data_IF_838705392389
#
_entry.id   IF_838705392389
#
_cell.length_a   1.000
_cell.length_b   1.000
_cell.length_c   1.000
_cell.angle_alpha   90.00
_cell.angle_beta   90.00
_cell.angle_gamma   90.00
#
_symmetry.space_group_name_H-M   'P 1'
#
loop_
_entity.id
_entity.type
_entity.pdbx_description
1 polymer ?
#
# COMPACT_ATOMS: atom_id res chain seq x y z
N UNK A 1 18.91 -0.95 -7.51
CA UNK A 1 18.60 -2.22 -7.34
C UNK A 1 17.33 -3.01 -7.15
N UNK A 2 16.82 -3.50 -7.66
CA UNK A 2 14.89 -3.24 -7.15
C UNK A 2 14.52 -3.84 -5.89
N UNK A 3 14.02 -3.51 -5.11
CA UNK A 3 13.61 -3.68 -3.90
C UNK A 3 12.06 -4.94 -3.80
N UNK A 4 11.13 -4.50 -5.02
CA UNK A 4 10.39 -5.70 -5.54
C UNK A 4 10.73 -6.06 -6.39
N UNK A 5 10.62 -6.95 -7.59
CA UNK A 5 9.87 -7.96 -8.18
C UNK A 5 9.24 -8.46 -8.70
N UNK A 6 8.48 -8.34 -9.49
CA UNK A 6 6.92 -8.59 -9.94
C UNK A 6 6.78 -9.67 -11.41
N UNK A 7 6.83 -10.54 -11.22
CA UNK A 7 6.89 -11.38 -12.75
C UNK A 7 5.91 -11.95 -12.94
N UNK A 8 5.22 -12.15 -14.35
CA UNK A 8 4.29 -12.79 -14.92
C UNK A 8 2.71 -13.04 -13.77
N UNK A 9 2.72 -12.21 -13.18
CA UNK A 9 1.38 -12.57 -11.93
C UNK A 9 0.44 -12.55 -12.67
N UNK A 10 -0.57 -13.80 -12.43
CA UNK A 10 -2.20 -13.91 -12.72
C UNK A 10 -3.20 -14.24 -11.37
N UNK A 11 -3.84 -13.85 -12.15
CA UNK A 11 -5.05 -14.44 -10.93
C UNK A 11 -6.43 -14.03 -11.72
N UNK A 12 -7.23 -15.73 -11.17
CA UNK A 12 -8.77 -15.91 -11.40
C UNK A 12 -9.24 -16.07 -10.41
N UNK A 13 -10.74 -15.46 -10.71
CA UNK A 13 -11.96 -16.18 -9.50
C UNK A 13 -12.60 -16.70 -10.35
N UNK A 14 -12.66 -18.28 -10.10
CA UNK A 14 -13.52 -18.81 -11.04
C UNK A 14 -12.64 -19.29 -12.14
N UNK A 15 -13.79 -19.10 -12.92
CA UNK A 15 -13.10 -19.07 -14.80
C UNK A 15 -12.67 -17.23 -15.15
N UNK A 16 -13.14 -16.03 -14.12
CA UNK A 16 -12.87 -14.79 -14.60
C UNK A 16 -11.78 -14.72 -14.70
N UNK A 17 -10.57 -14.49 -15.48
CA UNK A 17 -9.37 -13.89 -15.24
C UNK A 17 -9.37 -12.35 -14.86
N UNK A 18 -8.98 -11.72 -13.90
CA UNK A 18 -8.47 -10.37 -13.25
C UNK A 18 -7.30 -10.04 -13.18
N UNK A 19 -5.91 -10.46 -12.99
CA UNK A 19 -4.65 -10.47 -13.29
C UNK A 19 -4.13 -11.18 -14.47
N UNK A 20 -3.60 -10.61 -15.65
CA UNK A 20 -3.21 -11.29 -16.59
C UNK A 20 -1.97 -10.66 -17.39
N UNK A 21 -0.67 -11.58 -16.53
CA UNK A 21 0.59 -11.42 -17.09
C UNK A 21 1.03 -9.80 -16.61
N UNK A 22 0.96 -9.65 -15.42
CA UNK A 22 1.50 -8.51 -14.68
C UNK A 22 3.33 -8.91 -14.35
N UNK A 23 3.45 -7.82 -14.94
CA UNK A 23 4.85 -7.86 -14.70
C UNK A 23 6.00 -6.09 -14.22
N UNK A 24 6.44 -5.72 -13.22
CA UNK A 24 6.96 -4.31 -12.98
C UNK A 24 8.16 -4.27 -12.51
N UNK A 25 8.75 -3.51 -11.38
CA UNK A 25 9.86 -3.45 -10.28
C UNK A 25 9.50 -1.98 -10.02
N UNK A 26 10.09 -2.11 -8.48
CA UNK A 26 10.28 -1.13 -8.04
C UNK A 26 11.67 -0.81 -7.08
N UNK A 27 12.07 0.57 -7.20
CA UNK A 27 13.59 0.52 -6.65
C UNK A 27 13.27 0.96 -5.56
N UNK A 28 13.82 1.04 -4.12
CA UNK A 28 13.94 1.21 -3.14
C UNK A 28 13.50 2.70 -2.74
N UNK A 29 13.03 3.33 -2.07
CA UNK A 29 13.13 4.97 -1.98
C UNK A 29 11.77 5.67 -3.02
N UNK A 30 11.24 4.90 -3.50
CA UNK A 30 10.71 5.21 -4.48
C UNK A 30 8.82 5.37 -4.45
N UNK A 31 8.60 5.88 -4.98
CA UNK A 31 6.74 5.82 -5.18
C UNK A 31 6.15 5.62 -6.28
N UNK A 32 5.37 4.41 -6.49
CA UNK A 32 4.87 3.89 -7.37
C UNK A 32 3.60 3.91 -7.41
N UNK A 33 2.81 4.51 -8.36
CA UNK A 33 1.23 4.63 -8.09
C UNK A 33 0.63 4.07 -9.12
N UNK A 34 -0.25 3.63 -8.78
CA UNK A 34 -1.23 2.57 -10.03
C UNK A 34 -2.69 3.32 -9.94
N UNK A 35 -2.88 3.78 -11.14
CA UNK A 35 -3.98 3.79 -11.67
C UNK A 35 -4.71 3.57 -12.72
N UNK A 36 -5.99 3.42 -12.93
CA UNK A 36 -6.91 2.56 -13.47
C UNK A 36 -8.22 2.79 -13.31
N UNK A 37 -9.17 2.04 -14.24
CA UNK A 37 -10.72 2.16 -13.83
C UNK A 37 -11.02 1.11 -12.54
N UNK A 38 -12.33 1.19 -12.26
CA UNK A 38 -12.68 0.34 -11.39
C UNK A 38 -12.95 -0.75 -11.73
N UNK A 39 -12.68 -1.94 -11.29
CA UNK A 39 -12.39 -3.31 -11.59
C UNK A 39 -11.31 -3.63 -12.57
N UNK A 40 -10.50 -2.77 -12.54
CA UNK A 40 -9.50 -2.77 -13.80
C UNK A 40 -7.86 -3.99 -13.31
N UNK A 41 -8.51 -4.82 -11.87
CA UNK A 41 -7.44 -5.56 -11.06
C UNK A 41 -6.66 -4.69 -10.16
N UNK A 42 -6.67 -3.35 -9.91
CA UNK A 42 -5.58 -2.92 -8.89
C UNK A 42 -5.69 -3.47 -7.85
N UNK A 43 -6.96 -3.42 -6.40
CA UNK A 43 -6.59 -4.19 -5.60
C UNK A 43 -6.08 -5.16 -5.83
N UNK A 44 -6.89 -6.58 -6.51
CA UNK A 44 -6.70 -7.82 -6.42
C UNK A 44 -5.12 -7.69 -6.45
N UNK A 45 -3.96 -7.10 -7.20
CA UNK A 45 -2.83 -7.21 -7.64
C UNK A 45 -2.28 -6.65 -6.46
N UNK A 46 -2.71 -5.58 -4.87
CA UNK A 46 -2.10 -5.19 -4.17
C UNK A 46 -2.49 -6.36 -3.28
N UNK A 47 -3.52 -7.04 -2.91
CA UNK A 47 -3.57 -8.33 -2.41
C UNK A 47 -3.06 -9.51 -2.62
N UNK A 48 -2.51 -9.39 -3.72
CA UNK A 48 -1.19 -10.96 -4.47
C UNK A 48 -0.01 -10.06 -3.72
N UNK A 49 0.34 -9.42 -4.08
CA UNK A 49 1.89 -8.66 -3.83
C UNK A 49 1.83 -8.79 -2.16
N UNK A 50 0.78 -8.66 -1.53
CA UNK A 50 1.27 -8.85 0.31
C UNK A 50 0.35 -9.92 0.58
N UNK A 51 0.52 -11.07 -0.22
CA UNK A 51 -0.57 -12.18 -0.05
C UNK A 51 -1.80 -12.51 0.53
N UNK A 52 -2.24 -11.62 0.64
CA UNK A 52 -3.89 -11.67 1.25
C UNK A 52 -4.96 -12.24 -0.09
N UNK A 53 -4.18 -12.70 -0.74
CA UNK A 53 -4.54 -12.69 -2.06
C UNK A 53 -3.46 -14.03 -2.51
N UNK A 54 -4.08 -15.53 -2.87
CA UNK A 54 -2.94 -15.88 -3.66
C UNK A 54 -2.80 -16.06 -5.25
N UNK A 55 -1.13 -15.21 -5.36
CA UNK A 55 -1.50 -15.76 -7.30
C UNK A 55 -1.78 -16.90 -7.72
N UNK A 56 -2.34 -17.07 -9.00
CA UNK A 56 -2.51 -18.47 -9.70
C UNK A 56 -1.40 -18.73 -10.41
N UNK A 57 -0.45 -17.46 -11.03
CA UNK A 57 1.12 -17.83 -11.76
C UNK A 57 2.17 -16.54 -10.92
N UNK A 58 3.28 -16.58 -11.69
CA UNK A 58 3.61 -15.62 -11.13
C UNK A 58 4.83 -16.01 -10.09
N UNK A 59 6.14 -14.77 -10.15
CA UNK A 59 7.30 -15.02 -9.02
C UNK A 59 7.17 -12.89 -8.61
N UNK A 60 7.24 -13.19 -7.12
CA UNK A 60 7.16 -11.93 -6.08
C UNK A 60 8.44 -12.45 -5.82
N UNK A 61 9.20 -11.38 -5.80
CA UNK A 61 10.40 -11.04 -5.10
C UNK A 61 11.15 -9.62 -4.18
N UNK A 62 11.54 -9.72 -2.91
CA UNK A 62 11.85 -8.44 -2.21
C UNK A 62 13.04 -8.74 -1.98
N UNK A 63 13.93 -7.66 -2.23
CA UNK A 63 14.97 -7.45 -1.97
C UNK A 63 16.17 -8.67 -2.54
N UNK A 64 15.36 -9.22 -3.31
CA UNK A 64 15.70 -10.29 -4.35
C UNK A 64 15.66 -11.72 -3.52
N UNK A 65 15.21 -11.92 -2.43
CA UNK A 65 14.63 -13.25 -2.01
C UNK A 65 13.08 -13.45 -2.35
N UNK A 66 12.69 -14.57 -3.01
CA UNK A 66 11.93 -15.27 -3.50
C UNK A 66 10.92 -15.58 -2.40
N UNK A 67 9.70 -14.55 -2.70
CA UNK A 67 9.30 -14.82 -1.55
C UNK A 67 7.55 -15.53 -2.10
N UNK A 68 7.53 -15.46 -3.19
CA UNK A 68 6.52 -16.47 -3.95
C UNK A 68 7.10 -16.69 -5.79
N UNK A 69 6.68 -18.13 -5.57
CA UNK A 69 7.04 -18.99 -6.80
C UNK A 69 5.81 -19.58 -7.20
N UNK A 70 5.09 -19.63 -8.29
CA UNK A 70 3.89 -20.31 -8.72
C UNK A 70 4.41 -21.97 -8.44
N UNK A 71 5.65 -21.71 -9.59
CA UNK A 71 5.60 -23.47 -9.26
C UNK A 71 6.79 -23.69 -8.12
N UNK A 72 6.80 -23.15 -7.21
CA UNK A 72 7.41 -23.83 -6.22
C UNK A 72 6.26 -23.84 -4.89
N UNK A 73 6.06 -25.08 -4.71
CA UNK A 73 5.59 -25.42 -3.76
C UNK A 73 5.54 -24.97 -2.10
N UNK A 74 6.60 -24.88 -1.70
CA UNK A 74 7.82 -24.17 -0.78
C UNK A 74 7.51 -22.80 -0.36
N UNK A 75 6.98 -22.01 -1.28
CA UNK A 75 6.98 -20.67 -1.27
C UNK A 75 5.22 -20.49 -1.05
N UNK A 76 4.52 -21.27 -0.85
CA UNK A 76 2.95 -21.78 -0.61
C UNK A 76 2.68 -21.73 1.16
N UNK A 77 3.79 -22.13 1.76
CA UNK A 77 3.50 -22.74 2.73
C UNK A 77 2.48 -21.81 3.61
N UNK A 78 1.61 -21.64 4.52
CA UNK A 78 1.19 -20.56 5.45
C UNK A 78 1.84 -20.19 6.61
N UNK A 79 2.76 -21.44 7.34
CA UNK A 79 3.43 -21.02 8.27
C UNK A 79 4.11 -19.89 7.68
N UNK A 80 5.05 -19.72 6.32
CA UNK A 80 5.99 -18.89 6.02
C UNK A 80 5.12 -17.51 5.83
N UNK A 81 3.37 -17.57 5.07
CA UNK A 81 3.03 -16.29 4.56
C UNK A 81 2.81 -14.84 6.16
N UNK A 82 3.06 -15.73 6.99
CA UNK A 82 3.21 -14.49 8.14
C UNK A 82 4.53 -13.78 8.33
N UNK A 83 5.12 -14.29 7.80
CA UNK A 83 6.89 -13.73 7.26
C UNK A 83 6.94 -12.64 6.39
N UNK A 84 6.38 -13.09 5.80
CA UNK A 84 6.67 -12.99 4.15
C UNK A 84 5.99 -11.21 4.12
N UNK A 85 4.23 -11.50 4.95
CA UNK A 85 3.51 -10.11 5.18
C UNK A 85 4.19 -9.49 5.56
N UNK A 86 5.49 -9.27 6.94
CA UNK A 86 6.28 -8.50 7.69
C UNK A 86 6.93 -7.44 6.48
N UNK A 87 7.60 -7.73 5.21
CA UNK A 87 7.94 -6.87 4.26
C UNK A 87 7.01 -5.96 4.13
N UNK A 88 5.62 -5.74 4.41
CA UNK A 88 4.49 -5.31 3.51
C UNK A 88 3.56 -4.30 4.68
N UNK A 89 3.81 -3.09 4.60
CA UNK A 89 2.26 -2.33 5.10
C UNK A 89 1.54 -2.12 4.69
N UNK A 90 0.30 -2.63 4.95
CA UNK A 90 -1.37 -2.44 4.27
C UNK A 90 -2.13 -0.99 4.73
N UNK A 91 -2.11 -0.24 4.29
CA UNK A 91 -3.54 1.21 4.26
C UNK A 91 -5.06 0.29 3.42
N UNK A 92 -5.54 0.61 3.96
CA UNK A 92 -6.92 -0.28 3.20
C UNK A 92 -7.72 1.23 3.04
N UNK A 93 -8.27 0.74 2.27
CA UNK A 93 -9.90 2.07 2.07
C UNK A 93 -10.52 1.90 3.28
N UNK A 94 -11.06 1.45 3.87
CA UNK A 94 -11.36 1.23 5.15
C UNK A 94 -10.72 1.59 5.88
N UNK A 95 -10.56 2.16 7.36
CA UNK A 95 -9.62 2.16 8.04
C UNK A 95 -9.06 0.85 8.70
N UNK A 96 -10.32 0.07 9.20
CA UNK A 96 -10.16 -0.98 10.12
C UNK A 96 -8.85 -1.24 10.78
N UNK A 97 -9.66 -0.04 11.71
CA UNK A 97 -9.10 0.17 13.19
C UNK A 97 -9.72 -0.98 13.94
N UNK A 98 -9.33 -1.11 15.00
CA UNK A 98 -9.90 -1.92 16.19
C UNK A 98 -10.32 -0.99 16.88
N UNK A 99 -12.12 -1.07 16.82
CA UNK A 99 -12.61 -0.32 17.78
C UNK A 99 -12.75 -0.25 19.30
N UNK A 100 -12.07 -1.50 19.49
CA UNK A 100 -11.58 -1.53 21.46
C UNK A 100 -10.92 -0.98 21.64
N UNK A 101 -9.53 -0.48 20.54
CA UNK A 101 -8.29 0.29 21.22
C UNK A 101 -8.45 1.45 21.09
N UNK A 102 -7.27 2.04 21.66
CA UNK A 102 -6.93 3.57 21.05
C UNK A 102 -6.21 3.46 20.36
N UNK A 103 -5.54 4.87 19.45
CA UNK A 103 -5.08 5.37 18.35
C UNK A 103 -3.71 4.83 18.68
N UNK A 104 -3.70 4.99 19.91
CA UNK A 104 -1.87 4.25 20.00
C UNK A 104 -1.89 2.90 20.39
N UNK A 105 -2.51 2.01 20.68
CA UNK A 105 -3.10 0.91 21.33
C UNK A 105 -3.04 -0.01 19.30
N UNK A 106 -3.88 0.81 18.73
CA UNK A 106 -4.08 -0.05 17.66
C UNK A 106 -2.57 0.37 16.55
N UNK A 107 -1.77 1.53 16.86
CA UNK A 107 -0.35 1.42 16.10
C UNK A 107 0.72 0.54 17.03
N UNK A 108 0.46 0.08 18.01
CA UNK A 108 1.54 -0.39 18.88
C UNK A 108 1.72 -2.22 19.53
N UNK A 109 0.16 -2.75 19.20
CA UNK A 109 -0.40 -3.33 19.23
C UNK A 109 0.19 -5.13 18.21
N UNK A 110 0.27 -4.64 17.20
CA UNK A 110 1.14 -5.61 16.55
C UNK A 110 2.51 -6.31 16.81
N UNK A 111 3.39 -4.99 17.08
CA UNK A 111 4.50 -5.24 17.39
C UNK A 111 4.50 -5.82 18.80
N UNK A 112 4.02 -5.35 19.58
CA UNK A 112 3.96 -5.72 21.20
C UNK A 112 3.45 -7.41 20.90
N UNK A 113 2.83 -7.60 20.61
CA UNK A 113 2.31 -9.46 20.35
C UNK A 113 3.91 -9.84 19.66
N UNK A 114 4.25 -9.66 18.67
CA UNK A 114 5.47 -9.95 17.95
C UNK A 114 6.57 -9.89 19.32
N UNK A 115 6.81 -8.79 20.00
CA UNK A 115 7.94 -9.03 21.48
C UNK A 115 7.57 -10.45 22.54
N UNK A 116 6.23 -10.07 22.46
CA UNK A 116 6.01 -11.50 23.31
C UNK A 116 5.86 -12.81 22.47
N UNK A 117 5.84 -12.87 21.70
CA UNK A 117 5.73 -14.18 21.10
C UNK A 117 7.10 -14.47 20.28
N UNK A 118 7.64 -13.68 19.78
CA UNK A 118 9.25 -13.99 19.25
C UNK A 118 10.21 -13.58 19.96
N UNK A 119 9.79 -12.89 21.09
CA UNK A 119 11.53 -13.01 22.06
C UNK A 119 12.57 -11.78 21.12
N UNK A 120 11.68 -10.47 20.51
CA UNK A 120 12.92 -9.95 19.40
C UNK A 120 13.51 -8.79 20.54
N UNK A 121 13.90 -8.67 21.37
CA UNK A 121 14.17 -8.23 22.72
C UNK A 121 13.82 -6.50 22.70
N UNK A 122 12.57 -6.25 21.93
CA UNK A 122 12.18 -5.38 22.09
C UNK A 122 11.08 -4.88 23.40
N UNK A 123 11.65 -3.70 24.11
CA UNK A 123 11.08 -3.14 25.21
C UNK A 123 9.91 -2.44 24.97
N UNK A 124 8.66 -2.53 25.65
CA UNK A 124 7.68 -2.48 25.73
C UNK A 124 7.53 -0.86 26.11
N UNK A 125 8.40 -0.14 26.80
CA UNK A 125 8.33 0.83 26.45
C UNK A 125 9.19 1.87 25.54
N UNK A 126 10.05 1.04 24.84
CA UNK A 126 10.67 1.58 23.01
C UNK A 126 9.74 1.25 22.12
N UNK A 127 8.70 0.20 22.16
CA UNK A 127 7.89 0.17 21.24
C UNK A 127 6.46 1.10 21.25
N UNK A 128 6.26 1.21 22.62
CA UNK A 128 5.44 2.92 23.34
C UNK A 128 5.95 4.47 22.57
N UNK A 129 7.14 4.51 22.99
CA UNK A 129 7.73 5.75 22.33
C UNK A 129 7.79 5.93 21.18
N UNK A 130 7.88 4.72 19.80
CA UNK A 130 7.79 5.13 19.06
C UNK A 130 6.50 4.96 17.93
N UNK A 131 5.61 4.56 18.44
CA UNK A 131 3.95 4.38 18.35
C UNK A 131 3.17 5.85 18.54
N UNK A 132 4.16 6.72 19.90
CA UNK A 132 3.60 7.97 19.88
C UNK A 132 4.04 8.97 19.03
N UNK A 133 6.10 8.60 19.02
CA UNK A 133 6.40 9.32 17.75
C UNK A 133 6.20 9.53 16.28
N UNK A 134 5.39 7.90 15.80
CA UNK A 134 4.59 7.80 14.81
C UNK A 134 3.66 8.65 14.42
N UNK A 135 2.75 9.07 16.11
CA UNK A 135 1.19 9.20 16.09
C UNK A 135 1.51 10.98 15.84
N UNK A 136 2.73 11.63 16.47
CA UNK A 136 2.98 12.99 16.09
C UNK A 136 3.27 12.94 14.97
N UNK A 137 4.28 12.34 14.06
CA UNK A 137 4.48 12.50 12.99
C UNK A 137 2.90 12.62 11.45
N UNK A 138 1.84 12.14 12.09
CA UNK A 138 0.88 12.07 11.59
C UNK A 138 0.02 13.16 12.34
N UNK A 139 0.38 14.03 12.90
CA UNK A 139 -0.09 15.45 13.06
C UNK A 139 -1.73 14.76 14.33
N UNK A 140 -0.88 13.98 15.13
CA UNK A 140 -1.80 12.89 16.23
C UNK A 140 -1.82 13.37 17.57
N UNK A 141 -0.64 14.00 18.00
CA UNK A 141 -0.32 14.65 19.17
C UNK A 141 -1.01 14.04 20.22
N UNK A 142 -2.09 14.47 20.42
CA UNK A 142 -3.32 15.44 21.25
C UNK A 142 -4.46 14.12 20.95
N UNK A 143 -4.32 12.96 20.29
CA UNK A 143 -5.49 12.03 19.69
C UNK A 143 -4.99 10.60 20.11
N UNK A 144 -3.94 10.71 21.03
CA UNK A 144 -3.16 8.96 21.03
C UNK A 144 -4.31 7.93 21.73
N UNK A 145 -4.88 8.65 22.66
CA UNK A 145 -6.09 7.80 23.67
C UNK A 145 -7.29 8.03 23.21
N UNK A 146 -7.96 8.82 22.27
CA UNK A 146 -8.75 8.36 21.70
C UNK A 146 -9.13 6.82 20.74
N UNK A 147 -10.80 6.59 21.03
CA UNK A 147 -10.75 5.55 20.68
C UNK A 147 -11.41 6.36 18.56
N UNK A 148 -11.20 4.94 17.90
CA UNK A 148 -11.66 5.35 16.75
C UNK A 148 -12.92 5.84 16.46
N UNK A 149 -14.02 5.86 17.24
CA UNK A 149 -15.15 6.54 17.05
C UNK A 149 -15.39 8.06 17.43
N UNK A 150 -14.09 8.46 18.26
CA UNK A 150 -13.81 9.56 18.68
C UNK A 150 -12.65 10.42 17.42
N UNK A 151 -12.50 9.76 16.69
CA UNK A 151 -12.05 10.17 15.66
C UNK A 151 -12.44 10.81 13.75
N UNK A 152 -12.13 11.10 13.40
CA UNK A 152 -12.72 11.92 12.02
C UNK A 152 -12.32 10.83 11.01
N UNK A 153 -12.56 10.49 9.66
CA UNK A 153 -12.44 9.62 9.28
C UNK A 153 -10.58 9.70 8.77
N UNK A 154 -9.81 11.11 8.39
CA UNK A 154 -9.12 11.27 8.37
C UNK A 154 -7.94 11.22 9.14
N UNK A 155 -8.51 10.97 10.73
CA UNK A 155 -7.39 10.88 11.77
C UNK A 155 -7.88 9.55 11.76
N UNK A 156 -8.47 8.84 11.35
CA UNK A 156 -8.64 7.56 11.27
C UNK A 156 -7.61 6.65 10.86
N UNK A 157 -7.84 7.43 9.34
CA UNK A 157 -7.07 6.71 8.49
C UNK A 157 -5.08 7.24 8.47
N UNK A 158 -4.96 8.88 8.77
CA UNK A 158 -3.70 8.57 9.86
C UNK A 158 -3.28 7.62 10.70
N UNK A 159 -4.23 7.12 11.55
CA UNK A 159 -3.57 6.45 12.66
C UNK A 159 -3.49 4.91 12.26
N UNK A 160 -4.39 4.62 10.56
CA UNK A 160 -4.23 3.32 9.73
C UNK A 160 -2.81 3.18 9.17
N UNK A 161 -2.02 4.12 8.80
CA UNK A 161 -0.95 4.88 8.37
C UNK A 161 0.12 4.37 9.08
N UNK A 162 0.01 5.38 10.87
CA UNK A 162 0.46 4.61 11.34
C UNK A 162 1.06 3.59 11.52
N UNK A 163 0.56 2.64 11.79
CA UNK A 163 -0.18 1.57 12.32
C UNK A 163 0.75 0.35 11.30
N UNK A 164 0.73 0.63 9.88
CA UNK A 164 1.59 0.11 8.90
C UNK A 164 3.10 0.59 9.29
N UNK A 165 3.30 1.85 9.11
CA UNK A 165 4.73 1.88 9.09
C UNK A 165 5.40 1.73 10.54
N UNK A 166 4.24 0.92 11.89
CA UNK A 166 4.67 0.62 13.14
C UNK A 166 5.51 -0.84 13.07
N UNK A 167 5.32 -1.09 12.04
CA UNK A 167 5.37 -2.85 11.64
C UNK A 167 7.44 -2.28 10.91
N UNK A 168 7.55 -1.04 10.43
CA UNK A 168 8.96 -1.11 10.08
C UNK A 168 8.66 -1.59 8.39
N UNK A 169 7.66 -1.84 7.86
CA UNK A 169 7.82 -2.87 6.52
C UNK A 169 8.72 -2.51 5.61
N UNK A 170 9.19 -3.33 4.93
CA UNK A 170 10.02 -2.71 3.74
C UNK A 170 9.58 -1.95 2.57
N UNK A 171 8.18 -1.63 1.88
CA UNK A 171 7.17 -1.45 1.14
C UNK A 171 5.95 -0.93 1.89
N UNK A 172 5.82 -0.02 1.83
CA UNK A 172 3.79 0.71 2.70
C UNK A 172 3.11 0.71 1.10
N UNK A 173 2.08 -0.33 1.15
CA UNK A 173 0.97 -0.59 0.31
C UNK A 173 0.32 0.58 0.60
N UNK A 174 -0.77 1.52 -0.03
CA UNK A 174 -1.66 2.32 0.10
C UNK A 174 -3.05 1.69 -0.60
N UNK A 175 -4.19 1.05 -0.57
CA UNK A 175 -5.17 0.48 -1.62
C UNK A 175 -6.32 1.66 -1.24
N UNK A 176 -6.38 2.78 -2.02
CA UNK A 176 -7.15 3.96 -2.18
C UNK A 176 -7.45 4.61 -1.25
N UNK A 177 -6.32 5.08 -0.24
CA UNK A 177 -6.54 5.83 1.08
C UNK A 177 -7.48 6.43 1.25
N UNK A 178 -7.96 7.33 0.21
CA UNK A 178 -9.04 8.27 0.43
C UNK A 178 -10.38 8.52 -0.19
N UNK A 179 -10.56 6.98 -0.66
CA UNK A 179 -11.43 7.00 -1.47
C UNK A 179 -12.64 6.86 -0.18
N UNK A 180 -12.76 6.88 0.90
CA UNK A 180 -13.95 6.91 2.03
C UNK A 180 -14.14 7.94 2.38
N UNK A 181 -13.30 8.62 2.27
CA UNK A 181 -13.20 10.49 2.62
C UNK A 181 -13.94 11.36 2.24
N UNK A 182 -14.35 12.60 2.60
CA UNK A 182 -15.03 13.49 2.45
C UNK A 182 -13.67 14.56 1.58
N UNK A 183 -14.17 15.32 0.55
CA UNK A 183 -13.14 15.78 -0.02
C UNK A 183 -12.29 16.94 0.88
N UNK A 184 -12.56 17.31 2.01
CA UNK A 184 -12.10 18.33 2.87
C UNK A 184 -10.96 17.61 3.62
N UNK A 185 -11.12 15.95 4.04
CA UNK A 185 -10.26 15.11 4.57
C UNK A 185 -9.40 14.60 3.59
N UNK A 186 -9.77 14.61 2.93
CA UNK A 186 -8.55 14.02 1.73
C UNK A 186 -7.72 14.99 1.57
N UNK A 187 -7.42 16.31 1.59
CA UNK A 187 -6.02 16.54 1.53
C UNK A 187 -5.31 16.60 2.72
N UNK A 188 -5.50 16.05 3.71
CA UNK A 188 -4.93 16.21 4.80
C UNK A 188 -3.98 14.75 4.44
N UNK A 189 -4.97 13.99 4.41
CA UNK A 189 -4.34 11.95 4.38
C UNK A 189 -3.30 12.43 3.34
N UNK A 190 -3.41 12.75 1.83
CA UNK A 190 -2.33 12.91 0.58
C UNK A 190 -1.32 13.80 1.13
N UNK A 191 -1.17 14.83 2.03
CA UNK A 191 -0.47 15.45 2.64
C UNK A 191 0.77 15.08 3.57
N UNK A 192 0.21 13.63 3.84
CA UNK A 192 0.56 12.78 5.50
C UNK A 192 1.27 12.11 3.94
N UNK A 193 0.83 10.79 3.00
CA UNK A 193 1.12 10.63 2.21
C UNK A 193 2.87 10.98 1.13
N UNK A 194 2.22 12.32 0.69
CA UNK A 194 3.13 13.10 0.44
C UNK A 194 4.62 13.08 1.28
N UNK A 195 4.41 13.90 2.41
CA UNK A 195 5.53 13.70 3.29
C UNK A 195 7.07 12.26 3.18
N UNK A 196 5.96 10.75 3.27
CA UNK A 196 6.56 9.82 3.76
C UNK A 196 6.96 9.63 2.35
N UNK A 197 6.75 9.82 0.88
CA UNK A 197 7.22 9.59 -0.10
C UNK A 197 8.59 10.72 -0.53
N UNK A 198 8.42 12.02 0.13
CA UNK A 198 9.72 13.14 0.34
C UNK A 198 10.68 12.86 1.37
N UNK A 199 10.40 11.67 1.83
CA UNK A 199 11.33 11.31 2.95
C UNK A 199 11.68 9.64 2.48
N UNK A 200 11.37 9.28 0.78
CA UNK A 200 12.19 8.13 0.31
C UNK A 200 11.72 7.08 0.95
N UNK A 201 10.42 6.68 1.80
CA UNK A 201 9.30 6.13 1.67
C UNK A 201 9.18 4.68 0.98
N UNK A 202 9.60 3.48 0.33
CA UNK A 202 9.23 2.87 -0.51
C UNK A 202 7.80 3.00 -0.70
N UNK A 203 6.64 2.80 -1.63
CA UNK A 203 5.52 2.93 -1.30
C UNK A 203 4.91 2.50 -2.37
N UNK A 204 3.79 1.72 -3.09
CA UNK A 204 2.99 1.75 -4.13
C UNK A 204 1.90 2.02 -3.34
N UNK A 205 0.90 2.95 -4.05
CA UNK A 205 -0.28 3.99 -4.01
C UNK A 205 -1.34 3.03 -5.28
N UNK A 206 -2.34 2.55 -5.30
CA UNK A 206 -3.58 2.51 -5.73
C UNK A 206 -4.76 4.04 -5.64
N UNK A 207 -4.59 4.54 -6.09
CA UNK A 207 -5.60 6.04 -6.46
C UNK A 207 -6.26 6.59 -7.42
N UNK A 208 -7.29 7.37 -7.12
CA UNK A 208 -7.81 7.83 -8.78
C UNK A 208 -7.78 9.40 -8.46
N UNK A 209 -6.85 9.70 -7.11
CA UNK A 209 -6.15 11.38 -7.13
C UNK A 209 -5.42 11.56 -8.61
N UNK A 210 -5.52 11.98 -9.73
CA UNK A 210 -4.46 11.48 -10.97
C UNK A 210 -3.21 13.10 -11.00
N UNK A 211 -3.21 14.28 -9.56
CA UNK A 211 -2.44 14.90 -9.79
C UNK A 211 -1.93 14.59 -8.55
N UNK A 212 -2.61 14.13 -7.71
CA UNK A 212 -2.06 13.94 -6.76
C UNK A 212 -0.43 11.96 -6.99
N UNK A 213 -1.09 11.47 -7.95
CA UNK A 213 -0.26 10.55 -8.42
C UNK A 213 1.04 11.28 -9.32
N UNK A 214 0.48 11.97 -10.24
CA UNK A 214 1.23 12.82 -10.84
C UNK A 214 2.39 13.60 -9.89
N UNK A 215 2.56 14.16 -9.06
CA UNK A 215 3.03 15.24 -8.52
C UNK A 215 3.73 14.64 -7.21
N UNK A 216 3.95 12.99 -6.74
CA UNK A 216 3.92 12.38 -5.87
C UNK A 216 4.90 11.24 -5.98
N UNK A 217 4.36 10.63 -7.29
CA UNK A 217 4.74 9.33 -7.86
C UNK A 217 5.96 9.34 -8.68
N UNK A 218 6.98 8.74 -8.22
CA UNK A 218 8.44 8.34 -9.01
C UNK A 218 7.73 7.88 -10.51
N UNK A 219 7.02 6.65 -10.43
CA UNK A 219 6.36 6.00 -11.40
C UNK A 219 4.96 5.90 -11.29
N UNK A 220 4.40 5.71 -12.68
CA UNK A 220 2.80 5.53 -12.66
C UNK A 220 2.89 4.26 -13.54
N UNK A 221 1.63 3.32 -13.05
CA UNK A 221 1.49 1.83 -13.95
C UNK A 221 -0.03 2.37 -14.45
N UNK A 222 -0.21 2.41 -15.23
CA UNK A 222 -1.72 2.50 -15.85
C UNK A 222 -2.38 0.99 -16.06
N UNK A 223 -3.44 0.43 -15.22
CA UNK A 223 -4.43 -0.63 -15.73
C UNK A 223 -5.37 -0.44 -15.87
N UNK A 224 -5.50 -1.64 -16.99
CA UNK A 224 -6.94 -1.34 -17.52
C UNK A 224 -7.24 -2.92 -18.31
N UNK A 225 -8.66 -3.60 -17.70
CA UNK A 225 -9.13 -4.79 -18.42
C UNK A 225 -8.06 -5.92 -17.45
N UNK A 226 -7.10 -5.74 -16.20
CA UNK A 226 -6.27 -6.48 -15.73
C UNK A 226 -4.86 -6.66 -16.87
N UNK A 227 -4.67 -5.70 -17.32
CA UNK A 227 -3.04 -5.71 -17.84
C UNK A 227 -2.30 -4.64 -17.71
N UNK A 228 -1.55 -4.77 -17.37
CA UNK A 228 -0.87 -2.62 -17.16
C UNK A 228 -1.01 -2.50 -18.64
N UNK A 229 -1.12 -1.38 -18.90
CA UNK A 229 -1.81 -0.80 -20.32
C UNK A 229 -0.15 -0.09 -20.86
N UNK A 230 -0.03 1.06 -20.02
CA UNK A 230 1.40 1.64 -19.90
C UNK A 230 2.08 1.92 -18.43
N UNK A 231 3.33 2.09 -18.45
CA UNK A 231 4.28 2.48 -17.41
C UNK A 231 4.94 3.24 -17.87
N UNK A 232 5.84 4.53 -16.68
CA UNK A 232 6.63 4.81 -16.81
C UNK A 232 7.16 5.86 -15.69
N UNK A 233 7.55 7.02 -16.02
CA UNK A 233 7.66 8.38 -15.07
C UNK A 233 6.31 8.98 -14.85
N UNK A 234 5.95 9.45 -13.61
CA UNK A 234 4.48 9.67 -13.27
C UNK A 234 4.38 10.96 -14.56
N UNK A 235 4.93 11.78 -14.52
CA UNK A 235 4.59 12.81 -15.33
C UNK A 235 4.01 12.41 -16.90
N UNK A 236 5.50 11.79 -17.13
CA UNK A 236 5.11 11.19 -18.82
C UNK A 236 3.93 10.68 -19.26
N UNK A 237 3.81 9.49 -18.24
CA UNK A 237 2.17 8.78 -18.44
C UNK A 237 1.25 9.52 -18.25
N UNK A 238 0.99 10.64 -17.35
CA UNK A 238 0.02 11.25 -16.94
C UNK A 238 -0.26 12.68 -18.03
N UNK A 239 1.18 13.28 -18.22
CA UNK A 239 0.91 14.79 -19.06
C UNK A 239 0.86 14.41 -20.70
N UNK A 240 1.63 13.03 -20.67
CA UNK A 240 1.86 12.66 -22.01
C UNK A 240 1.84 10.88 -22.63
N UNK A 241 0.56 10.88 -22.27
CA UNK A 241 0.12 9.49 -22.30
C UNK A 241 0.57 9.16 -23.89
N UNK A 242 0.92 7.81 -24.16
CA UNK A 242 1.38 7.32 -25.36
C UNK A 242 0.09 6.10 -26.09
N UNK A 243 -0.19 5.93 -24.85
CA UNK A 243 -1.83 4.35 -24.76
C UNK A 243 -2.58 5.24 -25.54
N UNK A 244 -3.65 4.97 -26.59
CA UNK A 244 -4.92 5.54 -26.48
C UNK A 244 -5.57 5.69 -25.53
N UNK A 245 -5.60 4.20 -24.79
CA UNK A 245 -6.97 3.58 -23.65
C UNK A 245 -6.00 4.49 -22.79
N UNK A 246 -4.86 5.33 -22.23
CA UNK A 246 -4.72 5.72 -21.50
C UNK A 246 -4.83 7.52 -21.29
N UNK A 247 -4.72 7.87 -22.53
CA UNK A 247 -5.76 9.29 -23.27
C UNK A 247 -6.99 9.33 -22.62
N UNK A 248 -7.61 8.09 -23.33
CA UNK A 248 -9.09 8.42 -23.11
C UNK A 248 -10.03 7.95 -21.80
N UNK A 249 -8.50 7.18 -20.41
CA UNK A 249 -8.57 7.26 -19.08
C UNK A 249 -8.29 8.79 -19.01
N UNK A 250 -7.37 9.25 -18.92
CA UNK A 250 -7.47 10.43 -18.07
C UNK A 250 -7.87 11.94 -18.93
N UNK A 251 -8.89 11.47 -20.14
CA UNK A 251 -9.26 13.19 -20.16
C UNK A 251 -10.48 13.09 -19.72
N UNK A 252 -11.28 11.78 -19.21
CA UNK A 252 -12.51 11.75 -18.14
C UNK A 252 -11.87 12.97 -16.56
N UNK A 253 -10.63 12.76 -16.57
CA UNK A 253 -10.43 13.59 -14.49
C UNK A 253 -10.14 14.88 -15.31
N UNK A 254 -9.24 15.26 -16.30
CA UNK A 254 -9.08 16.83 -17.14
C UNK A 254 -10.29 17.61 -17.27
N UNK A 255 -11.51 16.96 -16.82
CA UNK A 255 -12.81 18.09 -17.22
C UNK A 255 -13.21 18.05 -15.07
N UNK A 256 -12.43 18.23 -14.33
CA UNK A 256 -13.12 18.26 -13.13
C UNK A 256 -11.54 19.06 -12.29
#
# INVERSE_FOLDING_TARGET
MAILDVQHIEKHFGDTPVLKDISFSLEEGQALSIIGSSGSGKTTLLRCMNFLETPDNGVISVRGETLFDANDPDTKREADIRKKRLHFGMVFQSFNLFPQYTALENVTLARQLMAKTEKTGESMESILAEGKALLERMGLADRMENYPHQLSGGQQQRVAIARALAMKPDILYCDEPTSALDPELTGEVLKVIRGLALQHTTMIIGTHEMAFARDVADQVIFMDGGVIVEQGPARDVIDNPQQERTRHFLSRYSQQ
#
